data_IF_791708357776
#
_entry.id   IF_791708357776
#
_cell.length_a   1.000
_cell.length_b   1.000
_cell.length_c   1.000
_cell.angle_alpha   90.00
_cell.angle_beta   90.00
_cell.angle_gamma   90.00
#
_symmetry.space_group_name_H-M   'P 1'
#
loop_
_entity.id
_entity.type
_entity.pdbx_description
1 polymer ?
#
# COMPACT_ATOMS: atom_id res chain seq x y z
N UNK A 1 -19.61 34.72 -23.72
CA UNK A 1 -18.55 34.74 -23.71
C UNK A 1 -18.70 34.24 -21.84
N UNK A 2 -18.40 32.77 -21.59
CA UNK A 2 -18.44 32.62 -19.87
C UNK A 2 -16.93 31.78 -20.04
N UNK A 3 -15.75 32.01 -19.78
CA UNK A 3 -14.86 31.66 -19.50
C UNK A 3 -14.45 31.13 -17.82
N UNK A 4 -15.70 29.81 -17.32
CA UNK A 4 -15.19 29.63 -15.79
C UNK A 4 -13.89 29.18 -16.19
N UNK A 5 -12.69 29.85 -16.22
CA UNK A 5 -11.68 28.97 -14.96
C UNK A 5 -11.84 28.30 -14.37
N UNK A 6 -12.11 27.03 -13.94
CA UNK A 6 -12.07 26.06 -12.88
C UNK A 6 -10.35 25.76 -12.47
N UNK A 7 -10.09 26.89 -11.25
CA UNK A 7 -8.90 26.82 -10.88
C UNK A 7 -8.69 25.62 -9.81
N UNK A 8 -7.78 24.55 -10.20
CA UNK A 8 -7.64 23.05 -10.01
C UNK A 8 -7.12 23.42 -8.92
N UNK A 9 -7.11 23.23 -7.66
CA UNK A 9 -6.89 23.20 -6.49
C UNK A 9 -5.26 22.09 -6.14
N UNK A 10 -4.21 22.20 -6.32
CA UNK A 10 -3.46 21.31 -5.89
C UNK A 10 -2.88 21.04 -4.44
N UNK A 11 -3.50 20.14 -4.00
CA UNK A 11 -2.76 19.63 -2.72
C UNK A 11 -1.93 18.56 -2.35
N UNK A 12 -0.89 19.18 -1.86
CA UNK A 12 0.67 18.44 -1.30
C UNK A 12 0.43 17.80 -0.34
N UNK A 13 0.69 16.52 0.26
CA UNK A 13 1.59 15.90 1.21
C UNK A 13 2.67 15.39 1.69
N UNK A 14 3.00 16.00 2.83
CA UNK A 14 3.99 16.14 3.10
C UNK A 14 4.40 14.81 4.80
N UNK A 15 5.40 14.45 4.53
CA UNK A 15 5.61 13.23 5.15
C UNK A 15 7.12 13.05 5.67
N UNK A 16 7.00 12.52 6.47
CA UNK A 16 8.80 12.56 7.13
C UNK A 16 9.47 11.49 6.44
N UNK A 17 10.53 11.81 5.91
CA UNK A 17 11.62 11.06 4.99
C UNK A 17 12.11 9.85 5.78
N UNK A 18 11.45 8.40 5.83
CA UNK A 18 11.81 7.52 6.66
C UNK A 18 13.24 6.94 6.17
N UNK A 19 14.15 6.33 6.84
CA UNK A 19 15.04 5.49 6.31
C UNK A 19 14.42 3.93 5.79
N UNK A 20 14.25 4.36 4.63
CA UNK A 20 13.63 2.97 4.20
C UNK A 20 14.23 1.50 3.49
N UNK A 21 13.96 0.74 3.63
CA UNK A 21 14.66 -0.60 3.76
C UNK A 21 13.86 -1.39 2.35
N UNK A 22 12.45 -1.18 2.36
CA UNK A 22 12.00 -1.99 1.36
C UNK A 22 10.34 -1.52 1.25
N UNK A 23 9.98 -1.38 -0.19
CA UNK A 23 8.26 -1.09 -0.65
C UNK A 23 7.99 -2.20 -1.06
N UNK A 24 6.35 -2.36 -0.78
CA UNK A 24 5.50 -2.99 -1.10
C UNK A 24 3.88 -2.58 -0.69
N UNK A 25 2.95 -3.63 -1.57
CA UNK A 25 1.29 -3.24 -1.43
C UNK A 25 0.81 -3.97 -1.25
N UNK A 26 -0.17 -3.60 0.26
CA UNK A 26 -1.05 -4.89 0.32
C UNK A 26 -2.38 -4.92 -0.36
N UNK A 27 -2.87 -5.86 -0.55
CA UNK A 27 -3.72 -5.96 -1.81
C UNK A 27 -4.50 -6.26 -1.22
N UNK A 28 -6.06 -5.59 -0.95
CA UNK A 28 -7.07 -5.82 -0.56
C UNK A 28 -8.20 -5.64 -1.71
N UNK A 29 -9.46 -6.66 -1.28
CA UNK A 29 -10.65 -6.52 -2.40
C UNK A 29 -11.66 -5.96 -1.31
N UNK A 30 -12.44 -4.91 -1.86
CA UNK A 30 -13.78 -4.38 -1.01
C UNK A 30 -14.79 -4.97 -1.94
N UNK A 31 -15.62 -5.58 -1.20
CA UNK A 31 -16.95 -6.14 -1.62
C UNK A 31 -18.18 -5.31 -1.17
N UNK A 32 -19.10 -5.45 -1.65
CA UNK A 32 -20.49 -5.08 -1.83
C UNK A 32 -20.88 -5.45 0.17
N UNK A 33 -21.07 -4.49 0.34
CA UNK A 33 -21.83 -4.17 1.99
C UNK A 33 -20.88 -4.23 2.47
N UNK A 34 -19.54 -3.28 2.35
CA UNK A 34 -18.34 -3.41 3.43
C UNK A 34 -17.73 -4.40 3.52
N UNK A 35 -17.29 -5.92 3.23
CA UNK A 35 -16.51 -6.28 3.80
C UNK A 35 -15.24 -5.88 2.92
N UNK A 36 -14.47 -6.32 3.61
CA UNK A 36 -12.52 -6.17 2.88
C UNK A 36 -11.81 -6.87 3.06
N UNK A 37 -11.48 -7.65 2.16
CA UNK A 37 -10.36 -8.77 2.44
C UNK A 37 -9.17 -8.60 2.29
N UNK A 38 -7.70 -9.16 3.04
CA UNK A 38 -6.84 -9.25 2.55
C UNK A 38 -6.65 -10.52 1.72
N UNK A 39 -5.92 -10.10 0.13
CA UNK A 39 -5.66 -10.84 -0.70
C UNK A 39 -3.93 -11.80 -0.68
N UNK A 40 -3.29 -10.34 -0.09
CA UNK A 40 -1.82 -10.82 -0.20
C UNK A 40 -1.20 -9.46 0.00
N UNK A 41 0.15 -9.71 -0.58
CA UNK A 41 1.06 -8.46 -0.77
C UNK A 41 1.63 -8.73 -2.09
N UNK A 42 1.88 -7.34 -2.74
CA UNK A 42 2.48 -7.15 -4.13
C UNK A 42 4.06 -6.34 -3.73
N UNK A 43 4.96 -6.42 -4.31
CA UNK A 43 6.40 -5.75 -4.29
C UNK A 43 7.02 -5.22 -5.29
N UNK A 44 7.64 -4.45 -5.20
CA UNK A 44 8.77 -3.97 -6.44
C UNK A 44 9.34 -4.13 -6.71
N UNK A 45 10.57 -4.68 -7.72
CA UNK A 45 12.02 -4.57 -8.07
C UNK A 45 12.69 -3.34 -8.77
N UNK A 46 13.56 -2.54 -7.76
CA UNK A 46 13.69 -1.89 -8.69
C UNK A 46 15.66 -1.94 -8.82
N UNK A 47 16.26 -0.80 -9.63
CA UNK A 47 17.51 -1.18 -10.16
C UNK A 47 18.10 -0.46 -8.87
N UNK A 48 19.30 -0.11 -9.28
CA UNK A 48 20.18 0.49 -8.03
C UNK A 48 20.45 1.74 -8.20
N UNK A 49 19.62 2.41 -9.46
CA UNK A 49 19.34 3.75 -8.84
C UNK A 49 17.87 4.49 -9.04
N UNK A 50 17.20 2.98 -8.20
CA UNK A 50 15.57 3.52 -7.92
C UNK A 50 14.67 3.79 -9.07
N UNK A 51 15.12 2.49 -10.36
CA UNK A 51 14.29 2.50 -11.46
C UNK A 51 13.46 1.48 -11.44
N UNK A 52 11.85 1.51 -11.46
CA UNK A 52 11.09 0.41 -11.75
C UNK A 52 11.80 -0.60 -12.87
N UNK A 53 11.62 -2.07 -12.20
CA UNK A 53 11.90 -3.42 -13.31
C UNK A 53 11.42 -4.57 -12.84
N UNK A 54 10.21 -4.12 -12.42
CA UNK A 54 9.01 -5.20 -12.02
C UNK A 54 8.82 -5.62 -10.98
N UNK A 55 7.81 -6.30 -10.63
CA UNK A 55 7.06 -6.87 -9.22
C UNK A 55 6.96 -7.67 -9.38
N UNK A 56 6.82 -8.62 -8.29
CA UNK A 56 6.32 -9.76 -8.07
C UNK A 56 5.13 -9.93 -7.28
N UNK A 57 3.96 -11.24 -7.31
CA UNK A 57 2.62 -11.20 -6.43
C UNK A 57 2.97 -11.85 -5.49
N UNK A 58 2.34 -12.29 -4.49
CA UNK A 58 3.02 -13.04 -3.13
C UNK A 58 4.42 -12.83 -2.85
N UNK A 59 4.36 -13.04 -1.93
CA UNK A 59 5.81 -12.71 -0.73
C UNK A 59 6.83 -14.36 -0.86
N UNK A 60 7.42 -14.39 -2.00
CA UNK A 60 8.41 -15.44 -1.49
C UNK A 60 9.27 -15.14 -0.18
N UNK A 61 8.49 -15.59 1.16
CA UNK A 61 9.44 -16.07 1.96
C UNK A 61 10.76 -16.48 2.12
N UNK A 62 11.75 -15.72 1.68
CA UNK A 62 13.36 -16.00 1.58
C UNK A 62 14.01 -16.28 3.36
N UNK A 63 15.24 -16.37 2.99
CA UNK A 63 16.02 -16.34 4.13
C UNK A 63 16.70 -14.71 4.55
N UNK A 64 16.00 -14.13 4.37
CA UNK A 64 16.22 -12.43 4.70
C UNK A 64 15.54 -11.77 5.65
N UNK A 65 16.48 -10.95 6.26
CA UNK A 65 15.98 -9.81 7.47
C UNK A 65 14.24 -9.37 7.17
N UNK A 66 13.83 -9.40 5.95
CA UNK A 66 12.79 -8.51 5.50
C UNK A 66 11.59 -9.61 5.44
N UNK A 67 12.10 -10.83 5.28
CA UNK A 67 11.09 -12.05 5.18
C UNK A 67 10.77 -12.51 6.80
N UNK A 68 12.23 -12.34 7.43
CA UNK A 68 11.67 -13.10 9.01
C UNK A 68 10.98 -11.60 9.61
N UNK A 69 10.59 -10.48 9.24
CA UNK A 69 9.91 -9.63 9.50
C UNK A 69 8.20 -9.59 8.97
N UNK A 70 8.37 -9.13 8.03
CA UNK A 70 7.05 -10.04 7.19
C UNK A 70 6.75 -11.25 6.90
N UNK A 71 6.58 -11.96 8.36
CA UNK A 71 6.26 -13.35 8.54
C UNK A 71 4.39 -12.70 8.31
N UNK A 72 3.88 -14.12 8.03
CA UNK A 72 2.41 -14.08 7.40
C UNK A 72 1.58 -13.36 8.49
N UNK A 73 1.61 -13.92 10.09
CA UNK A 73 1.19 -13.05 11.28
C UNK A 73 1.56 -11.57 11.28
N UNK A 74 2.53 -11.08 11.14
CA UNK A 74 2.72 -9.94 11.05
C UNK A 74 2.18 -9.04 10.06
N UNK A 75 2.11 -9.76 8.59
CA UNK A 75 0.96 -8.94 7.83
C UNK A 75 -0.28 -9.31 7.75
N UNK A 76 -0.71 -10.44 8.60
CA UNK A 76 -2.25 -10.53 9.22
C UNK A 76 -2.55 -9.19 9.72
N UNK A 77 -1.60 -9.69 10.73
CA UNK A 77 -1.89 -7.96 11.94
C UNK A 77 -1.49 -6.76 11.48
N UNK A 78 -1.19 -6.43 10.84
CA UNK A 78 -0.99 -5.09 10.14
C UNK A 78 -1.88 -5.09 9.30
N UNK A 79 -2.32 -5.72 8.43
CA UNK A 79 -3.51 -5.84 7.02
C UNK A 79 -4.88 -5.65 8.13
N UNK A 80 -5.01 -6.35 9.09
CA UNK A 80 -5.96 -6.12 10.31
C UNK A 80 -6.39 -5.07 10.62
N UNK A 81 -5.12 -4.20 11.37
CA UNK A 81 -5.32 -2.97 12.02
C UNK A 81 -5.32 -1.46 10.48
N UNK A 82 -4.93 -1.90 9.56
CA UNK A 82 -5.32 -1.02 8.29
C UNK A 82 -6.70 -1.38 7.63
N UNK A 83 -7.08 -2.41 7.40
CA UNK A 83 -8.73 -2.38 7.33
C UNK A 83 -9.60 -2.23 7.99
N UNK A 84 -9.93 -2.19 9.42
CA UNK A 84 -10.22 -1.34 10.44
C UNK A 84 -10.73 0.06 10.34
N UNK A 85 -9.13 0.74 9.79
CA UNK A 85 -9.00 2.24 9.53
C UNK A 85 -9.63 1.98 8.36
N UNK A 86 -10.19 1.59 7.34
CA UNK A 86 -10.54 1.63 5.92
C UNK A 86 -11.58 1.93 6.15
N UNK A 87 -12.47 0.55 7.05
CA UNK A 87 -13.70 0.91 7.32
C UNK A 87 -14.45 1.56 7.66
N UNK A 88 -13.90 2.62 8.78
CA UNK A 88 -13.97 4.02 9.30
C UNK A 88 -14.26 5.01 7.84
N UNK A 89 -14.15 4.50 6.77
CA UNK A 89 -14.25 5.67 5.53
C UNK A 89 -15.22 4.83 4.93
N UNK A 90 -15.83 3.91 5.46
CA UNK A 90 -17.44 3.46 4.39
C UNK A 90 -16.67 3.56 3.23
N UNK A 91 -15.59 3.04 2.36
CA UNK A 91 -15.08 2.87 1.21
C UNK A 91 -15.97 2.36 -0.12
N UNK A 92 -16.69 1.21 0.33
CA UNK A 92 -17.47 0.25 -0.04
C UNK A 92 -18.52 1.38 -0.92
N UNK A 93 -19.17 2.26 -0.64
CA UNK A 93 -20.14 3.27 -0.74
C UNK A 93 -19.53 3.97 -2.32
N UNK A 94 -18.47 4.34 -2.07
CA UNK A 94 -17.82 4.98 -3.78
C UNK A 94 -16.79 3.85 -4.38
N UNK A 95 -16.50 2.88 -3.99
CA UNK A 95 -15.79 1.88 -4.77
C UNK A 95 -15.90 -0.08 -4.34
N UNK A 96 -16.22 -0.57 -5.35
CA UNK A 96 -16.48 -1.95 -5.08
C UNK A 96 -15.18 -2.55 -5.99
N UNK A 97 -14.22 -3.32 -5.61
CA UNK A 97 -13.14 -4.04 -6.44
C UNK A 97 -11.18 -4.20 -5.50
N UNK A 98 -10.81 -4.50 -6.51
CA UNK A 98 -9.58 -4.85 -5.90
C UNK A 98 -8.90 -3.21 -5.58
N UNK A 99 -7.82 -3.38 -4.61
CA UNK A 99 -7.64 -2.07 -4.23
C UNK A 99 -6.28 -1.86 -3.83
N UNK A 100 -5.02 -1.61 -3.90
CA UNK A 100 -3.65 -1.64 -3.43
C UNK A 100 -3.21 -0.41 -2.40
N UNK A 101 -2.85 -1.09 -1.47
CA UNK A 101 -2.37 0.25 -0.23
C UNK A 101 -0.83 -0.15 -0.12
N UNK A 102 -0.01 0.96 -0.67
CA UNK A 102 1.14 1.22 -0.54
C UNK A 102 2.04 1.14 0.80
N UNK A 103 2.89 0.37 0.87
CA UNK A 103 4.02 0.08 2.03
C UNK A 103 5.54 0.29 2.23
N UNK A 104 5.98 0.71 3.24
CA UNK A 104 6.94 0.99 3.63
C UNK A 104 7.62 0.11 4.95
N UNK A 105 8.81 -0.96 4.67
CA UNK A 105 9.79 -1.35 5.70
C UNK A 105 10.71 0.08 5.61
N UNK A 106 10.85 -0.12 6.77
CA UNK A 106 12.05 1.47 7.61
C UNK A 106 12.43 0.89 8.86
N UNK A 107 13.52 1.58 9.07
CA UNK A 107 14.33 1.06 10.28
C UNK A 107 14.01 2.84 10.79
N UNK A 108 13.31 2.41 12.36
CA UNK A 108 13.37 3.56 13.25
C UNK A 108 14.63 3.98 14.11
N UNK A 109 14.60 4.78 14.65
CA UNK A 109 16.53 5.65 15.11
C UNK A 109 16.40 4.12 16.11
N UNK A 110 16.29 3.72 16.40
CA UNK A 110 16.66 2.02 17.60
C UNK A 110 17.19 1.50 16.79
N UNK A 111 17.20 1.47 14.95
CA UNK A 111 17.20 0.43 14.30
C UNK A 111 16.52 -0.47 13.94
N UNK A 112 15.10 -0.78 14.62
CA UNK A 112 13.83 -1.66 14.72
C UNK A 112 13.46 -1.43 12.96
N UNK A 113 13.12 -2.67 12.68
CA UNK A 113 12.02 -2.38 11.70
C UNK A 113 10.71 -2.14 11.99
N UNK A 114 9.87 -1.63 11.11
CA UNK A 114 8.66 -1.13 11.12
C UNK A 114 7.86 -0.83 9.91
N UNK A 115 6.56 -1.03 9.84
CA UNK A 115 5.77 -1.14 8.65
C UNK A 115 5.22 0.40 8.68
N UNK A 116 5.56 1.32 7.32
CA UNK A 116 4.26 2.33 7.40
C UNK A 116 3.69 2.47 6.18
N UNK A 117 2.12 2.62 6.34
CA UNK A 117 1.05 2.39 5.16
C UNK A 117 1.46 4.20 4.52
N UNK A 118 1.62 3.97 3.08
CA UNK A 118 2.05 5.39 2.46
C UNK A 118 0.85 5.19 1.54
N UNK A 119 -0.22 5.98 0.99
CA UNK A 119 -0.88 6.47 -0.31
C UNK A 119 -1.46 5.64 -0.20
N UNK A 120 -2.79 5.83 -0.96
CA UNK A 120 -3.75 4.59 -1.40
C UNK A 120 -3.86 4.49 -3.03
N UNK A 121 -3.54 3.38 -3.56
CA UNK A 121 -3.45 3.55 -5.13
C UNK A 121 -4.96 2.35 -5.49
N UNK A 122 -5.67 3.08 -5.56
CA UNK A 122 -6.94 2.54 -6.59
C UNK A 122 -6.60 2.47 -8.13
N UNK A 123 -6.18 1.29 -8.11
CA UNK A 123 -6.25 0.50 -9.52
C UNK A 123 -7.73 0.61 -10.29
N UNK A 124 -7.60 1.07 -11.37
CA UNK A 124 -8.47 0.22 -12.49
C UNK A 124 -7.59 -0.68 -13.23
N UNK A 125 -7.67 -2.16 -12.71
CA UNK A 125 -7.54 -3.07 -13.51
C UNK A 125 -8.16 -2.87 -15.03
N UNK A 126 -7.83 -2.16 -15.50
CA UNK A 126 -8.39 -2.76 -17.30
C UNK A 126 -7.59 -4.41 -17.71
N UNK A 127 -7.76 -5.37 -17.47
CA UNK A 127 -7.30 -6.30 -18.57
C UNK A 127 -7.95 -6.42 -19.82
N UNK A 128 -6.82 -5.59 -20.47
CA UNK A 128 -7.00 -6.74 -21.94
C UNK A 128 -6.92 -7.82 -22.09
#
# INVERSE_FOLDING_TARGET
MDTRRTSTTRLYNAEPLLNKVFDFSFQLTIRKGGEINFEGISYFINDKKGHFIGGHIHWPHKEDDISRFLKRADLNKASSILIEALKCLSPHSYYEGPIGIDAIVFKNTDGQLKIHPVLISIGDIIWD
#
